data_IF_380743286036
#
_entry.id   IF_380743286036
#
_cell.length_a   1.000
_cell.length_b   1.000
_cell.length_c   1.000
_cell.angle_alpha   90.00
_cell.angle_beta   90.00
_cell.angle_gamma   90.00
#
_symmetry.space_group_name_H-M   'P 1'
#
loop_
_entity.id
_entity.type
_entity.pdbx_description
1 polymer ?
#
# COMPACT_ATOMS: atom_id res chain seq x y z
N UNK A 1 53.52 12.82 25.24
CA UNK A 1 54.06 13.07 24.26
C UNK A 1 53.20 12.53 22.77
N UNK A 2 52.55 13.69 22.28
CA UNK A 2 52.70 14.49 20.93
C UNK A 2 52.60 13.26 20.07
N UNK A 3 52.10 12.94 19.33
CA UNK A 3 52.26 13.77 17.70
C UNK A 3 50.49 14.17 16.97
N UNK A 4 50.14 14.79 16.13
CA UNK A 4 49.47 15.12 15.37
C UNK A 4 50.04 14.82 14.19
N UNK A 5 49.02 15.31 12.98
CA UNK A 5 49.02 15.48 11.69
C UNK A 5 49.12 14.23 11.17
N UNK A 6 48.12 14.10 9.81
CA UNK A 6 48.20 15.02 8.51
C UNK A 6 46.15 14.54 8.14
N UNK A 7 45.56 15.63 8.19
CA UNK A 7 45.25 16.73 7.16
C UNK A 7 44.87 15.97 5.04
N UNK A 8 44.28 15.66 4.70
CA UNK A 8 44.46 15.45 3.26
C UNK A 8 43.47 15.84 2.86
N UNK A 9 43.53 17.49 2.43
CA UNK A 9 42.42 18.14 1.41
C UNK A 9 42.24 18.34 -0.18
N UNK A 10 41.66 17.22 -0.79
CA UNK A 10 41.13 17.39 -1.92
C UNK A 10 40.11 18.27 -2.94
N UNK A 11 40.65 19.00 -4.08
CA UNK A 11 39.86 19.99 -4.84
C UNK A 11 38.61 19.72 -5.20
N UNK A 12 37.93 20.94 -5.61
CA UNK A 12 36.47 20.67 -5.91
C UNK A 12 37.01 20.69 -7.85
N UNK A 13 36.52 19.85 -8.37
CA UNK A 13 36.02 19.93 -9.96
C UNK A 13 34.35 20.06 -10.25
N UNK A 14 34.49 21.23 -10.52
CA UNK A 14 32.96 21.89 -10.89
C UNK A 14 32.54 21.18 -12.56
N UNK A 15 31.58 20.94 -12.83
CA UNK A 15 30.48 20.72 -13.84
C UNK A 15 29.18 21.20 -13.64
N UNK A 16 28.63 22.34 -14.17
CA UNK A 16 27.41 22.73 -14.70
C UNK A 16 27.08 22.63 -16.17
N UNK A 17 26.56 21.12 -16.17
CA UNK A 17 25.99 21.69 -17.56
C UNK A 17 24.75 21.99 -17.91
N UNK A 18 24.55 23.01 -18.07
CA UNK A 18 23.16 23.51 -18.58
C UNK A 18 22.93 23.28 -20.08
N UNK A 19 21.62 23.29 -20.22
CA UNK A 19 20.94 23.28 -21.97
C UNK A 19 20.37 22.17 -21.76
N UNK A 20 19.32 21.55 -22.00
CA UNK A 20 18.31 22.03 -23.42
C UNK A 20 17.08 22.12 -23.12
N UNK A 21 16.08 23.09 -23.34
CA UNK A 21 14.74 22.95 -23.51
C UNK A 21 14.00 22.59 -24.91
N UNK A 22 13.46 21.35 -25.27
CA UNK A 22 12.82 20.80 -26.53
C UNK A 22 11.59 21.46 -26.38
N UNK A 23 11.30 22.69 -27.49
CA UNK A 23 9.98 23.29 -27.59
C UNK A 23 10.05 22.47 -29.04
N UNK A 24 9.20 21.82 -29.61
CA UNK A 24 8.28 21.05 -30.70
C UNK A 24 6.53 22.54 -31.14
N UNK A 25 6.58 23.28 -31.89
CA UNK A 25 6.80 23.32 -32.95
C UNK A 25 5.06 22.81 -32.90
N UNK A 26 3.77 23.12 -32.97
CA UNK A 26 3.24 23.63 -34.00
C UNK A 26 2.78 22.83 -35.29
N UNK A 27 1.82 22.37 -35.41
CA UNK A 27 1.10 22.31 -36.88
C UNK A 27 -0.37 22.53 -36.71
N UNK A 28 -0.40 24.22 -37.12
CA UNK A 28 -1.86 24.60 -37.13
C UNK A 28 -2.24 23.65 -38.52
N UNK A 29 -3.66 22.96 -38.73
CA UNK A 29 -4.17 22.60 -39.84
C UNK A 29 -5.10 23.42 -39.60
N UNK A 30 -5.33 24.23 -40.32
CA UNK A 30 -6.07 25.51 -41.43
C UNK A 30 -6.21 24.71 -42.92
N UNK A 31 -7.49 24.02 -42.82
CA UNK A 31 -7.62 23.51 -44.06
C UNK A 31 -9.32 24.08 -44.30
N UNK A 32 -9.64 25.41 -44.83
CA UNK A 32 -10.78 26.47 -45.54
C UNK A 32 -11.11 25.06 -46.53
N UNK A 33 -12.31 24.64 -46.52
CA UNK A 33 -13.19 24.81 -47.68
C UNK A 33 -14.59 25.12 -47.68
N UNK A 34 -14.86 26.34 -48.59
CA UNK A 34 -16.03 27.30 -48.42
C UNK A 34 -16.44 26.87 -49.87
N UNK A 35 -17.80 26.20 -50.10
CA UNK A 35 -18.69 25.14 -50.79
C UNK A 35 -19.89 26.01 -50.48
N UNK A 36 -20.32 26.70 -51.27
CA UNK A 36 -22.14 27.03 -50.65
C UNK A 36 -23.14 26.63 -51.61
N UNK A 37 -23.74 26.47 -51.43
CA UNK A 37 -25.44 26.44 -52.24
C UNK A 37 -26.35 26.31 -51.50
N UNK A 38 -27.40 27.29 -51.09
CA UNK A 38 -29.11 27.50 -50.70
C UNK A 38 -30.21 26.58 -51.18
N UNK A 39 -30.24 26.04 -50.48
CA UNK A 39 -31.97 25.96 -50.39
C UNK A 39 -32.80 25.24 -49.43
N UNK A 40 -33.62 26.81 -49.28
CA UNK A 40 -34.86 27.01 -48.47
C UNK A 40 -36.01 26.36 -48.88
N UNK A 41 -36.48 26.00 -48.14
CA UNK A 41 -37.77 25.35 -47.81
C UNK A 41 -37.94 24.28 -46.68
N UNK A 42 -39.45 24.88 -45.91
CA UNK A 42 -40.01 24.55 -44.81
C UNK A 42 -40.56 23.10 -44.94
N UNK A 43 -41.01 22.39 -43.31
CA UNK A 43 -41.58 21.53 -43.05
C UNK A 43 -40.89 21.05 -41.61
N UNK A 44 -42.02 21.41 -40.89
CA UNK A 44 -42.71 20.42 -39.61
C UNK A 44 -42.03 19.65 -38.59
N UNK A 45 -42.35 20.33 -36.99
CA UNK A 45 -42.10 19.47 -36.00
C UNK A 45 -42.06 17.97 -35.72
N UNK A 46 -41.18 17.16 -35.85
CA UNK A 46 -41.38 16.47 -35.17
C UNK A 46 -40.42 15.45 -34.21
N UNK A 47 -40.41 15.67 -32.97
CA UNK A 47 -39.94 14.88 -32.03
C UNK A 47 -38.54 14.75 -31.68
N UNK A 48 -38.26 15.79 -30.68
CA UNK A 48 -37.04 15.90 -29.48
C UNK A 48 -37.24 14.23 -29.12
N UNK A 49 -37.04 12.74 -29.28
CA UNK A 49 -37.21 11.93 -28.32
C UNK A 49 -34.94 11.59 -28.93
N UNK A 50 -34.21 12.32 -27.89
CA UNK A 50 -33.10 12.13 -27.75
C UNK A 50 -33.15 12.24 -25.97
N UNK A 51 -32.68 10.82 -25.49
CA UNK A 51 -32.25 10.70 -24.21
C UNK A 51 -33.39 10.53 -22.96
N UNK A 52 -33.73 9.43 -23.28
CA UNK A 52 -34.57 9.12 -21.84
C UNK A 52 -33.92 7.38 -21.81
N UNK A 53 -33.27 7.32 -21.40
CA UNK A 53 -32.91 5.84 -20.73
C UNK A 53 -31.50 5.98 -20.29
N UNK A 54 -30.63 7.12 -19.55
CA UNK A 54 -29.92 6.52 -18.42
C UNK A 54 -31.09 6.95 -17.06
N UNK A 55 -31.45 6.00 -16.06
CA UNK A 55 -32.62 5.85 -15.52
C UNK A 55 -31.48 5.98 -13.98
N UNK A 56 -31.11 7.64 -13.59
CA UNK A 56 -30.07 7.64 -12.50
C UNK A 56 -30.53 7.06 -12.00
N UNK A 57 -29.77 5.43 -11.20
CA UNK A 57 -29.47 5.10 -10.04
C UNK A 57 -28.38 6.35 -9.29
N UNK A 58 -29.42 7.19 -8.57
CA UNK A 58 -28.50 7.90 -7.24
C UNK A 58 -27.11 7.56 -7.08
N UNK A 59 -25.73 8.25 -7.31
CA UNK A 59 -24.93 7.78 -6.68
C UNK A 59 -24.63 7.51 -5.62
N UNK A 60 -24.64 6.08 -5.18
CA UNK A 60 -24.87 6.08 -3.42
C UNK A 60 -23.81 6.54 -3.02
N UNK A 61 -23.37 6.89 -2.23
CA UNK A 61 -22.35 7.30 -1.10
C UNK A 61 -21.59 6.30 -0.86
N UNK A 62 -20.64 6.23 -0.63
CA UNK A 62 -19.66 5.07 -0.51
C UNK A 62 -19.93 5.16 1.15
N UNK A 63 -19.77 3.57 1.39
CA UNK A 63 -20.08 3.50 3.02
C UNK A 63 -18.96 3.85 4.08
N UNK A 64 -19.34 4.48 5.04
CA UNK A 64 -18.07 4.52 5.85
C UNK A 64 -17.18 3.35 6.13
N UNK A 65 -15.79 3.56 6.08
CA UNK A 65 -14.95 2.17 5.82
C UNK A 65 -14.14 2.39 7.47
N UNK A 66 -13.96 1.44 8.44
CA UNK A 66 -13.49 1.06 9.33
C UNK A 66 -12.17 0.04 9.34
N UNK A 67 -11.22 0.41 9.68
CA UNK A 67 -10.20 -0.85 9.84
C UNK A 67 -10.45 -1.67 10.62
N UNK A 68 -9.47 -2.94 10.75
CA UNK A 68 -9.75 -3.76 11.76
C UNK A 68 -8.89 -3.65 12.96
N UNK A 69 -9.03 -3.19 14.28
CA UNK A 69 -8.91 -3.02 15.20
C UNK A 69 -7.65 -4.10 15.96
N UNK A 70 -6.12 -3.36 16.33
CA UNK A 70 -4.95 -3.84 16.28
C UNK A 70 -5.11 -5.07 17.43
N UNK A 71 -5.68 -5.46 18.51
CA UNK A 71 -6.18 -6.10 19.42
C UNK A 71 -6.95 -7.38 18.73
N UNK A 72 -8.23 -6.70 17.94
CA UNK A 72 -8.81 -8.12 16.88
C UNK A 72 -7.75 -8.37 15.96
N UNK A 73 -7.06 -8.12 15.35
CA UNK A 73 -6.32 -8.64 14.58
C UNK A 73 -4.54 -9.12 15.07
N UNK A 74 -4.59 -8.97 16.10
CA UNK A 74 -3.61 -9.87 17.21
C UNK A 74 -4.55 -11.14 17.25
N UNK A 75 -5.47 -11.34 17.75
CA UNK A 75 -6.06 -12.39 17.91
C UNK A 75 -6.25 -13.30 16.35
N UNK A 76 -6.73 -13.21 15.84
CA UNK A 76 -6.79 -13.48 14.05
C UNK A 76 -5.47 -13.79 14.05
N UNK A 77 -4.18 -13.15 13.21
CA UNK A 77 -3.29 -13.72 13.45
C UNK A 77 -2.67 -14.77 14.39
N UNK A 78 -2.85 -15.29 15.55
CA UNK A 78 -2.17 -15.83 16.45
C UNK A 78 -3.15 -16.80 15.97
N UNK A 79 -4.39 -17.23 15.99
CA UNK A 79 -5.45 -18.49 15.69
C UNK A 79 -4.77 -18.89 13.85
N UNK A 80 -4.30 -17.97 13.43
CA UNK A 80 -3.97 -18.18 12.03
C UNK A 80 -2.59 -19.17 11.59
N UNK A 81 -1.80 -18.22 12.39
CA UNK A 81 -0.44 -18.69 12.85
C UNK A 81 -0.58 -20.47 13.28
N UNK A 82 -1.59 -20.78 14.25
CA UNK A 82 -1.84 -21.79 14.86
C UNK A 82 -2.26 -22.93 14.24
N UNK A 83 -3.26 -22.04 12.93
CA UNK A 83 -4.02 -23.15 12.28
C UNK A 83 -3.01 -23.90 10.93
N UNK A 84 -1.86 -22.89 10.88
CA UNK A 84 -0.56 -23.45 10.04
C UNK A 84 0.49 -24.10 10.70
N UNK A 85 -0.06 -24.69 11.98
CA UNK A 85 1.01 -25.03 12.96
C UNK A 85 2.14 -24.55 13.60
N UNK A 86 2.60 -23.22 13.59
CA UNK A 86 3.34 -22.32 14.03
C UNK A 86 2.32 -22.16 15.57
N UNK A 87 3.52 -22.09 16.52
CA UNK A 87 3.44 -21.95 17.94
C UNK A 87 3.53 -20.41 18.08
N UNK A 88 2.15 -20.04 18.30
CA UNK A 88 2.47 -18.23 18.55
C UNK A 88 3.41 -18.20 19.57
N UNK A 89 4.01 -16.67 19.46
CA UNK A 89 4.72 -16.41 21.17
C UNK A 89 4.43 -15.28 21.39
N UNK A 90 4.54 -14.48 22.32
CA UNK A 90 4.37 -13.30 22.67
C UNK A 90 5.27 -12.64 22.22
N UNK A 91 4.59 -11.10 21.71
CA UNK A 91 5.29 -10.03 21.02
C UNK A 91 6.43 -9.65 21.75
N UNK A 92 7.01 -8.74 20.99
CA UNK A 92 8.89 -8.29 21.61
C UNK A 92 9.49 -7.04 20.83
N UNK A 93 9.90 -6.05 21.37
CA UNK A 93 10.29 -5.24 20.49
C UNK A 93 11.81 -5.66 19.55
N UNK A 94 11.92 -5.22 18.67
CA UNK A 94 13.06 -5.66 17.61
C UNK A 94 13.80 -4.13 17.03
N UNK A 95 15.06 -4.24 17.22
CA UNK A 95 15.85 -2.89 16.53
C UNK A 95 15.96 -3.09 15.00
N UNK A 96 15.12 -2.46 13.91
CA UNK A 96 15.42 -2.89 12.55
C UNK A 96 17.54 -2.02 12.38
N UNK A 97 17.57 -2.43 11.11
CA UNK A 97 19.04 -2.35 10.31
C UNK A 97 18.63 -0.35 10.57
N UNK A 98 18.20 -0.14 10.38
CA UNK A 98 18.21 1.35 10.41
C UNK A 98 18.19 2.26 11.52
N UNK A 99 18.36 1.22 13.09
CA UNK A 99 18.34 1.82 14.41
C UNK A 99 16.69 1.74 14.92
N UNK A 100 15.72 1.97 14.13
CA UNK A 100 14.63 2.07 14.71
C UNK A 100 13.76 1.23 14.85
N UNK A 101 12.95 1.18 16.23
CA UNK A 101 12.44 0.08 16.81
C UNK A 101 11.35 -0.63 16.46
N UNK A 102 10.89 -1.62 16.00
CA UNK A 102 9.70 -2.36 15.45
C UNK A 102 9.07 -3.49 16.34
N UNK A 103 7.91 -3.40 16.65
CA UNK A 103 7.10 -3.95 17.54
C UNK A 103 6.74 -5.52 17.00
N UNK A 104 7.08 -6.60 17.06
CA UNK A 104 6.77 -7.83 16.55
C UNK A 104 5.33 -7.85 17.88
N UNK A 105 4.51 -8.02 16.99
CA UNK A 105 2.83 -8.37 18.04
C UNK A 105 2.99 -9.65 18.24
N UNK A 106 3.21 -10.50 17.64
CA UNK A 106 2.72 -11.98 17.55
C UNK A 106 4.07 -12.33 16.83
N UNK A 107 5.19 -13.47 17.73
CA UNK A 107 6.55 -14.16 17.63
C UNK A 107 6.08 -15.90 17.15
N UNK A 108 6.93 -16.31 16.57
CA UNK A 108 6.47 -17.84 16.53
C UNK A 108 7.74 -18.43 17.82
N UNK A 109 7.35 -19.28 18.29
CA UNK A 109 7.98 -19.78 19.63
C UNK A 109 9.36 -21.05 19.12
N UNK A 110 10.54 -20.69 18.84
CA UNK A 110 11.68 -20.76 19.08
C UNK A 110 12.18 -20.55 17.72
N UNK A 111 11.52 -19.53 16.81
CA UNK A 111 11.77 -19.54 15.39
C UNK A 111 12.31 -17.59 15.86
N UNK A 112 13.15 -17.01 14.50
CA UNK A 112 13.59 -15.79 14.38
C UNK A 112 12.78 -15.24 13.49
N UNK A 113 11.05 -15.30 13.18
CA UNK A 113 10.64 -14.73 12.32
C UNK A 113 8.78 -14.45 13.16
N UNK A 114 8.27 -13.55 12.34
CA UNK A 114 6.70 -13.00 13.33
C UNK A 114 6.32 -11.93 12.55
N UNK A 115 4.94 -12.01 12.96
CA UNK A 115 4.36 -10.64 12.06
C UNK A 115 3.99 -9.54 13.23
N UNK A 116 4.42 -8.41 12.69
CA UNK A 116 4.19 -6.99 13.02
C UNK A 116 2.88 -6.83 11.85
N UNK A 117 1.54 -6.19 13.45
CA UNK A 117 0.45 -4.77 12.57
C UNK A 117 0.72 -4.03 12.65
N UNK A 118 1.12 -3.21 11.64
CA UNK A 118 1.29 -1.90 11.49
C UNK A 118 0.36 -0.79 11.70
N UNK A 119 -0.28 -0.06 12.52
CA UNK A 119 -0.70 0.97 12.83
C UNK A 119 -0.78 1.97 12.04
N UNK A 120 -1.79 3.41 11.54
CA UNK A 120 -1.65 4.31 10.98
C UNK A 120 -0.40 5.26 11.97
N UNK A 121 -0.66 5.08 13.62
CA UNK A 121 0.29 5.55 14.31
C UNK A 121 1.82 4.88 14.44
N UNK A 122 1.59 3.81 14.18
CA UNK A 122 3.11 2.90 13.97
C UNK A 122 4.36 3.72 12.29
N UNK A 123 3.62 3.76 11.41
CA UNK A 123 3.53 3.89 9.90
C UNK A 123 4.22 5.44 10.39
N UNK A 124 3.32 5.87 10.60
CA UNK A 124 4.13 7.64 11.21
C UNK A 124 5.01 7.40 11.97
N UNK A 125 5.14 6.76 12.88
CA UNK A 125 6.14 7.00 13.67
C UNK A 125 7.66 6.34 13.45
N UNK A 126 7.32 5.13 12.83
CA UNK A 126 8.40 4.79 12.04
C UNK A 126 9.04 5.20 10.23
N UNK A 127 8.23 6.17 10.17
CA UNK A 127 8.13 6.81 8.61
C UNK A 127 9.27 5.92 7.36
N UNK A 128 10.49 6.16 7.05
CA UNK A 128 11.21 5.52 6.29
C UNK A 128 12.23 4.36 6.74
N UNK A 129 11.72 4.29 8.12
CA UNK A 129 12.68 3.06 8.26
C UNK A 129 11.87 1.81 8.24
N UNK A 130 10.65 1.88 7.44
CA UNK A 130 10.04 0.63 7.20
C UNK A 130 9.23 1.33 5.57
N UNK A 131 9.12 -0.01 4.90
CA UNK A 131 8.45 0.21 3.22
C UNK A 131 7.19 0.65 4.10
N UNK A 132 6.80 1.29 2.44
CA UNK A 132 5.09 1.55 2.36
C UNK A 132 3.82 0.19 2.55
N UNK A 133 3.06 0.92 2.91
CA UNK A 133 2.01 -0.63 2.96
C UNK A 133 2.05 -0.94 1.49
N UNK A 134 1.63 -2.47 1.16
CA UNK A 134 1.26 -3.54 -0.06
C UNK A 134 0.47 -2.52 -0.99
N UNK A 135 0.48 -2.46 -1.99
CA UNK A 135 -0.83 -2.69 -2.75
C UNK A 135 -1.41 -3.75 -2.38
N UNK A 136 -2.98 -4.10 -3.56
CA UNK A 136 -3.69 -4.78 -2.88
C UNK A 136 -3.33 -6.52 -3.64
N UNK A 137 -2.38 -6.31 -4.64
CA UNK A 137 -1.77 -7.77 -5.20
C UNK A 137 -0.67 -7.51 -5.58
N UNK A 138 0.36 -7.09 -4.32
CA UNK A 138 1.98 -6.77 -3.75
C UNK A 138 2.16 -7.91 -2.71
N UNK A 139 3.58 -8.77 -3.12
CA UNK A 139 3.95 -9.57 -1.97
C UNK A 139 3.55 -8.85 -1.15
N UNK A 140 3.96 -9.35 0.22
CA UNK A 140 4.13 -8.96 1.73
C UNK A 140 5.21 -8.32 2.10
N UNK A 141 5.34 -7.17 2.36
CA UNK A 141 6.55 -6.83 2.87
C UNK A 141 7.12 -7.45 4.16
N UNK A 142 8.60 -8.40 3.67
CA UNK A 142 9.38 -8.66 4.75
C UNK A 142 10.25 -7.87 5.11
N UNK A 143 10.69 -7.32 6.33
CA UNK A 143 12.21 -6.33 6.85
C UNK A 143 13.19 -7.51 7.54
N UNK A 144 13.94 -6.73 8.07
CA UNK A 144 14.97 -7.47 8.97
C UNK A 144 15.13 -6.89 9.97
N UNK A 145 15.33 -7.51 10.99
CA UNK A 145 15.34 -6.30 12.30
C UNK A 145 16.43 -7.89 13.15
N UNK A 146 16.94 -7.24 14.42
CA UNK A 146 17.67 -7.90 15.68
C UNK A 146 19.45 -8.18 14.79
N UNK A 147 19.60 -8.70 15.74
CA UNK A 147 21.32 -8.94 15.35
C UNK A 147 21.54 -9.36 14.02
N UNK A 148 22.27 -8.26 13.65
CA UNK A 148 22.87 -8.85 11.70
C UNK A 148 21.51 -9.19 11.10
N UNK A 149 20.88 -8.33 11.51
CA UNK A 149 19.40 -9.26 10.81
C UNK A 149 18.54 -10.32 10.75
N UNK A 150 18.92 -10.83 11.73
CA UNK A 150 18.92 -12.14 12.00
C UNK A 150 16.86 -12.29 12.39
N UNK A 151 16.36 -11.63 12.28
CA UNK A 151 15.02 -11.84 12.37
C UNK A 151 13.90 -11.32 11.66
N UNK A 152 13.03 -11.99 11.14
CA UNK A 152 12.27 -11.82 9.85
C UNK A 152 10.98 -11.51 10.03
N UNK A 153 10.58 -10.20 9.55
CA UNK A 153 9.24 -9.36 10.07
C UNK A 153 8.58 -9.21 9.02
N UNK A 154 7.15 -9.91 8.87
CA UNK A 154 6.16 -9.52 7.81
C UNK A 154 5.47 -8.13 8.69
N UNK A 155 5.45 -7.41 7.56
CA UNK A 155 4.32 -5.61 7.72
C UNK A 155 2.86 -6.04 7.21
N UNK A 156 1.78 -6.45 8.83
CA UNK A 156 0.34 -6.08 7.43
C UNK A 156 -0.02 -4.90 8.12
N UNK A 157 0.11 -4.01 7.23
CA UNK A 157 -0.63 -2.57 7.42
C UNK A 157 -2.11 -2.69 7.58
N UNK A 158 -2.61 -2.01 8.62
CA UNK A 158 -3.79 -2.01 9.30
C UNK A 158 -5.00 -1.20 7.71
N UNK A 159 -4.19 -0.32 6.91
CA UNK A 159 -4.58 -0.23 5.68
C UNK A 159 -4.96 -1.04 4.68
N UNK A 160 -4.35 -1.78 5.02
CA UNK A 160 -5.01 -3.10 3.72
C UNK A 160 -5.89 -3.99 4.53
N UNK A 161 -6.95 -3.67 5.96
CA UNK A 161 -7.56 -4.42 6.19
C UNK A 161 -9.01 -3.46 6.73
N UNK A 162 -9.80 -3.02 5.77
CA UNK A 162 -10.76 -2.26 5.78
C UNK A 162 -12.25 -3.02 5.73
N UNK A 163 -13.28 -2.56 6.09
CA UNK A 163 -14.30 -3.07 5.86
C UNK A 163 -15.38 -2.09 6.46
N UNK A 164 -16.79 -2.02 5.63
CA UNK A 164 -17.93 -0.88 5.67
C UNK A 164 -18.10 -1.37 7.01
N UNK A 165 -18.81 0.14 7.60
CA UNK A 165 -19.10 -0.24 9.41
C UNK A 165 -21.16 -0.36 9.17
N UNK A 166 -21.29 -1.37 7.97
CA UNK A 166 -22.92 -1.75 8.16
C UNK A 166 -23.82 -1.03 7.90
N UNK A 167 -23.32 0.46 7.74
CA UNK A 167 -24.62 1.59 7.68
C UNK A 167 -25.12 1.25 6.32
N UNK A 168 -26.34 0.31 6.19
CA UNK A 168 -27.07 0.74 5.64
C UNK A 168 -27.28 -1.04 4.79
N UNK A 169 -28.41 -1.27 3.51
CA UNK A 169 -28.30 -2.60 3.07
C UNK A 169 -27.05 -3.37 2.17
N UNK A 170 -26.80 -2.63 1.37
CA UNK A 170 -25.45 -2.93 0.79
C UNK A 170 -24.10 -3.05 1.66
N UNK A 171 -23.38 -4.56 1.68
CA UNK A 171 -22.54 -4.74 2.86
C UNK A 171 -21.24 -4.94 1.11
N UNK A 172 -20.58 -4.00 0.92
CA UNK A 172 -19.51 -4.45 0.28
C UNK A 172 -18.28 -5.61 0.78
N UNK A 173 -17.63 -4.79 1.82
CA UNK A 173 -16.92 -5.80 2.96
C UNK A 173 -17.01 -5.55 4.08
N UNK A 174 -17.50 -6.90 4.87
CA UNK A 174 -17.45 -6.92 6.51
C UNK A 174 -16.43 -7.15 7.12
N UNK A 175 -16.56 -6.96 8.15
CA UNK A 175 -15.08 -7.25 9.27
C UNK A 175 -15.24 -8.93 9.29
N UNK A 176 -15.57 -9.96 9.11
CA UNK A 176 -15.55 -11.16 8.38
C UNK A 176 -14.72 -11.26 7.30
N UNK A 177 -14.67 -10.50 6.33
CA UNK A 177 -13.92 -10.42 5.06
C UNK A 177 -12.53 -9.72 5.07
N UNK A 178 -12.30 -8.73 5.43
CA UNK A 178 -11.17 -8.20 6.12
C UNK A 178 -10.32 -9.20 7.36
N UNK A 179 -11.33 -9.67 8.54
CA UNK A 179 -10.33 -11.12 9.16
C UNK A 179 -9.52 -12.03 8.05
N UNK A 180 -10.88 -12.25 7.15
CA UNK A 180 -10.37 -13.77 6.58
C UNK A 180 -9.20 -13.70 5.44
N UNK A 181 -9.23 -12.14 4.84
CA UNK A 181 -7.78 -11.59 4.05
C UNK A 181 -6.70 -11.50 4.84
N UNK A 182 -6.48 -11.00 6.37
CA UNK A 182 -5.25 -11.01 7.06
C UNK A 182 -4.97 -12.24 7.82
N UNK A 183 -5.82 -13.28 7.49
CA UNK A 183 -5.73 -14.43 7.93
C UNK A 183 -5.22 -15.68 6.78
N UNK A 184 -5.78 -15.30 5.27
CA UNK A 184 -4.69 -15.73 4.50
C UNK A 184 -3.24 -15.17 4.51
N UNK A 185 -2.99 -13.69 4.45
CA UNK A 185 -1.98 -13.19 4.52
C UNK A 185 -0.91 -13.48 5.24
N UNK A 186 -1.61 -13.94 6.60
CA UNK A 186 -0.76 -14.77 7.64
C UNK A 186 -0.04 -16.11 7.69
N UNK A 187 -1.40 -16.90 6.73
CA UNK A 187 -1.28 -18.58 6.41
C UNK A 187 -0.06 -18.42 5.35
N UNK A 188 -0.22 -17.45 4.42
CA UNK A 188 0.83 -17.36 2.86
C UNK A 188 2.03 -17.06 3.67
N UNK A 189 2.63 -16.06 4.64
CA UNK A 189 3.40 -15.53 5.06
C UNK A 189 4.33 -17.42 6.22
N UNK A 190 3.62 -17.72 6.80
CA UNK A 190 3.98 -18.96 7.91
C UNK A 190 4.66 -20.18 6.51
N UNK A 191 3.65 -20.64 5.55
CA UNK A 191 4.32 -21.17 4.41
C UNK A 191 5.39 -20.97 3.58
N UNK A 192 5.46 -19.91 3.33
CA UNK A 192 6.51 -18.89 3.06
C UNK A 192 7.80 -19.30 3.84
N UNK A 193 7.55 -18.29 5.01
CA UNK A 193 8.52 -18.68 6.26
C UNK A 193 9.24 -20.20 6.19
N UNK A 194 8.39 -21.29 6.23
CA UNK A 194 8.74 -22.17 6.22
C UNK A 194 9.33 -22.72 4.85
N UNK A 195 8.95 -22.83 3.88
CA UNK A 195 9.56 -22.80 2.58
C UNK A 195 10.98 -22.41 2.09
N UNK A 196 11.49 -21.20 3.07
CA UNK A 196 12.37 -20.54 3.03
C UNK A 196 13.62 -20.64 4.09
N UNK A 197 12.92 -21.89 5.15
CA UNK A 197 13.70 -22.34 6.38
C UNK A 197 13.96 -21.33 7.35
N UNK A 198 13.30 -20.66 7.06
CA UNK A 198 13.73 -19.30 8.30
C UNK A 198 13.90 -20.17 9.77
N UNK A 199 15.26 -19.55 10.21
CA UNK A 199 15.03 -20.29 11.29
C UNK A 199 14.31 -19.82 12.51
#
# INVERSE_FOLDING_TARGET
>A
MWRKHQRGSGPHLRGPLQHRPSKGARRLFAGVILGARLALSAAAAAGALALAGCSGGEARAPNPTRALDERRAIEVIRRAMAQEGAKPALGREVDLLSGAKVRIDVGVQGRSYGVAYVTGEDAQKLGAAIPPPNGRDEKLRIVRGGPDGAIRIVLLYQDNYFFDDLVGESHERTAISAERQLTRDVQDFITYARTQKFQ
#
